data_IF_152372860848
#
_entry.id   IF_152372860848
#
_cell.length_a   1.000
_cell.length_b   1.000
_cell.length_c   1.000
_cell.angle_alpha   90.00
_cell.angle_beta   90.00
_cell.angle_gamma   90.00
#
_symmetry.space_group_name_H-M   'P 1'
#
loop_
_entity.id
_entity.type
_entity.pdbx_description
1 polymer ?
#
# COMPACT_ATOMS: atom_id res chain seq x y z
N UNK A 1 -30.69 23.44 -26.24
CA UNK A 1 -29.62 24.77 -24.93
C UNK A 1 -28.99 23.53 -23.96
N UNK A 2 -30.13 22.60 -23.45
CA UNK A 2 -29.62 21.89 -22.57
C UNK A 2 -28.31 20.92 -22.42
N UNK A 3 -28.26 20.72 -23.53
CA UNK A 3 -27.37 19.05 -23.70
C UNK A 3 -25.65 19.99 -23.67
N UNK A 4 -25.35 20.91 -23.84
CA UNK A 4 -24.02 21.16 -23.66
C UNK A 4 -23.27 21.23 -22.43
N UNK A 5 -24.24 21.79 -21.13
CA UNK A 5 -24.31 22.37 -19.94
C UNK A 5 -24.00 20.79 -19.46
N UNK A 6 -24.74 20.15 -19.59
CA UNK A 6 -24.18 18.58 -19.01
C UNK A 6 -22.90 17.85 -19.71
N UNK A 7 -22.18 18.80 -20.60
CA UNK A 7 -21.37 17.71 -21.38
C UNK A 7 -19.96 18.40 -20.57
N UNK A 8 -20.28 19.81 -20.57
CA UNK A 8 -19.04 20.64 -19.88
C UNK A 8 -18.88 20.00 -18.18
N UNK A 9 -20.07 19.98 -17.68
CA UNK A 9 -19.55 19.80 -16.29
C UNK A 9 -19.00 17.85 -16.61
N UNK A 10 -19.32 17.07 -16.94
CA UNK A 10 -19.22 15.81 -16.95
C UNK A 10 -17.44 15.56 -17.33
N UNK A 11 -17.19 16.53 -18.70
CA UNK A 11 -15.43 16.55 -18.57
C UNK A 11 -14.62 17.22 -17.77
N UNK A 12 -15.37 18.24 -16.60
CA UNK A 12 -14.57 18.64 -16.04
C UNK A 12 -14.24 17.48 -14.41
N UNK A 13 -15.46 16.88 -14.06
CA UNK A 13 -15.69 16.31 -13.07
C UNK A 13 -14.66 15.07 -13.29
N UNK A 14 -14.75 14.28 -15.41
CA UNK A 14 -13.68 12.82 -15.41
C UNK A 14 -12.28 13.61 -15.11
N UNK A 15 -11.96 14.92 -15.75
CA UNK A 15 -10.51 15.24 -15.07
C UNK A 15 -9.88 16.01 -14.09
N UNK A 16 -11.12 15.94 -13.23
CA UNK A 16 -10.47 16.39 -11.80
C UNK A 16 -10.30 15.08 -11.07
N UNK A 17 -11.25 14.01 -11.41
CA UNK A 17 -11.24 12.60 -10.73
C UNK A 17 -9.84 12.19 -11.84
N UNK A 18 -9.51 12.09 -12.39
CA UNK A 18 -7.84 11.99 -13.29
C UNK A 18 -6.70 12.91 -12.53
N UNK A 19 -6.64 13.65 -12.09
CA UNK A 19 -5.68 14.51 -11.58
C UNK A 19 -5.82 14.00 -10.34
N UNK A 20 -6.81 13.53 -9.90
CA UNK A 20 -6.39 13.12 -8.52
C UNK A 20 -5.83 11.63 -7.96
N UNK A 21 -6.06 10.96 -8.82
CA UNK A 21 -5.54 9.77 -9.08
C UNK A 21 -4.08 10.16 -9.64
N UNK A 22 -3.14 11.05 -10.63
CA UNK A 22 -2.31 11.00 -10.96
C UNK A 22 -0.91 11.80 -10.08
N UNK A 23 -1.70 12.71 -9.31
CA UNK A 23 -0.91 13.00 -8.09
C UNK A 23 -0.41 11.97 -7.33
N UNK A 24 -0.94 11.01 -6.68
CA UNK A 24 -0.89 10.07 -6.02
C UNK A 24 0.28 9.37 -6.68
N UNK A 25 0.30 9.12 -7.74
CA UNK A 25 1.60 8.69 -8.41
C UNK A 25 2.71 8.78 -8.55
N UNK A 26 3.03 10.20 -8.33
CA UNK A 26 4.31 11.25 -9.42
C UNK A 26 4.93 11.69 -7.86
N UNK A 27 4.51 11.60 -6.62
CA UNK A 27 5.08 11.99 -5.47
C UNK A 27 7.05 11.05 -5.28
N UNK A 28 7.58 12.05 -4.95
CA UNK A 28 8.73 11.55 -4.84
C UNK A 28 9.09 10.67 -3.34
N UNK A 29 9.72 9.08 -3.54
CA UNK A 29 9.92 8.52 -2.78
C UNK A 29 11.12 9.03 -1.52
N UNK A 30 11.77 10.38 -1.48
CA UNK A 30 12.01 10.81 -0.77
C UNK A 30 12.12 11.71 0.72
N UNK A 31 10.59 12.00 0.66
CA UNK A 31 10.10 12.14 1.89
C UNK A 31 8.40 11.88 1.52
N UNK A 32 8.53 10.56 2.03
CA UNK A 32 7.43 9.72 2.12
C UNK A 32 5.81 9.98 2.03
N UNK A 33 6.02 11.29 2.51
CA UNK A 33 4.43 11.93 2.44
C UNK A 33 3.87 10.90 3.58
N UNK A 34 4.05 9.75 4.33
CA UNK A 34 3.97 9.13 4.92
C UNK A 34 3.97 9.97 6.75
N UNK A 35 2.84 9.57 7.71
CA UNK A 35 2.87 9.70 8.86
C UNK A 35 3.63 8.72 9.75
N UNK A 36 4.40 9.38 10.59
CA UNK A 36 4.66 8.01 11.27
C UNK A 36 4.53 6.93 11.68
N UNK A 37 3.04 7.00 11.74
CA UNK A 37 2.54 6.01 11.92
C UNK A 37 2.46 4.96 10.64
N UNK A 38 2.31 5.41 9.29
CA UNK A 38 2.09 5.20 8.14
C UNK A 38 3.60 4.40 7.59
N UNK A 39 4.66 5.08 8.48
CA UNK A 39 5.95 4.63 7.58
C UNK A 39 6.70 3.16 8.71
N UNK A 40 6.12 3.26 10.16
CA UNK A 40 6.11 2.00 10.68
C UNK A 40 5.33 1.04 10.22
N UNK A 41 4.02 1.13 9.82
CA UNK A 41 3.43 0.43 9.01
C UNK A 41 3.96 -0.36 8.23
N UNK A 42 4.66 0.70 6.96
CA UNK A 42 5.27 0.09 5.91
C UNK A 42 6.44 -0.79 6.20
N UNK A 43 7.22 -0.39 7.12
CA UNK A 43 8.61 -1.23 7.87
C UNK A 43 8.21 -2.81 8.17
N UNK A 44 6.64 -3.20 8.72
CA UNK A 44 6.06 -4.47 9.66
C UNK A 44 5.55 -4.80 7.70
N UNK A 45 5.28 -4.04 6.72
CA UNK A 45 4.69 -4.85 5.59
C UNK A 45 6.29 -5.05 4.83
N UNK A 46 6.98 -4.45 4.83
CA UNK A 46 8.00 -4.91 3.81
C UNK A 46 8.45 -6.27 4.79
N UNK A 47 8.53 -6.14 6.24
CA UNK A 47 9.32 -7.40 6.81
C UNK A 47 8.66 -8.69 6.38
N UNK A 48 7.12 -8.57 6.82
CA UNK A 48 6.16 -9.54 6.44
C UNK A 48 6.74 -10.06 4.81
N UNK A 49 6.61 -9.37 3.90
CA UNK A 49 6.66 -9.47 2.21
C UNK A 49 8.29 -9.72 2.11
N UNK A 50 9.27 -9.42 2.74
CA UNK A 50 10.19 -9.92 3.05
C UNK A 50 10.53 -11.89 3.09
N UNK A 51 9.48 -11.79 4.15
CA UNK A 51 9.48 -13.69 4.34
C UNK A 51 8.61 -14.51 3.14
N UNK A 52 8.11 -13.71 2.09
CA UNK A 52 7.36 -14.24 1.57
C UNK A 52 7.92 -13.78 -0.20
N UNK A 53 8.59 -13.35 0.10
CA UNK A 53 9.81 -13.17 -1.17
C UNK A 53 11.28 -14.24 -0.80
N UNK A 54 11.08 -14.62 0.10
CA UNK A 54 12.62 -15.70 0.34
C UNK A 54 11.72 -17.15 0.47
N UNK A 55 10.42 -17.31 0.47
CA UNK A 55 10.24 -18.58 -0.15
C UNK A 55 8.59 -18.31 -0.82
N UNK A 56 9.34 -18.18 -1.99
CA UNK A 56 7.66 -17.33 -2.98
C UNK A 56 6.62 -18.94 -3.07
N UNK A 57 7.14 -19.99 -3.06
CA UNK A 57 6.23 -21.35 -3.68
C UNK A 57 5.91 -21.93 -2.08
N UNK A 58 5.99 -21.40 -0.92
CA UNK A 58 5.53 -22.01 0.37
C UNK A 58 4.62 -21.53 0.94
N UNK A 59 3.69 -21.99 1.42
CA UNK A 59 2.90 -21.95 2.31
C UNK A 59 3.30 -21.51 3.56
N UNK A 60 2.10 -21.29 4.34
CA UNK A 60 3.15 -20.50 6.23
C UNK A 60 3.52 -22.03 6.68
N UNK A 61 2.51 -23.30 6.84
CA UNK A 61 2.97 -23.98 7.43
C UNK A 61 4.30 -25.04 6.90
N UNK A 62 5.06 -24.35 5.86
CA UNK A 62 5.95 -24.79 5.22
C UNK A 62 7.15 -24.23 5.68
N UNK A 63 7.00 -23.08 6.07
CA UNK A 63 7.99 -22.23 6.73
C UNK A 63 9.02 -22.83 8.16
N UNK A 64 9.97 -22.46 7.93
CA UNK A 64 10.72 -22.43 8.85
C UNK A 64 10.51 -21.99 10.19
N UNK A 65 10.25 -22.94 11.13
CA UNK A 65 9.03 -22.35 12.59
C UNK A 65 9.53 -20.97 12.48
N UNK A 66 10.83 -20.69 13.00
CA UNK A 66 11.29 -19.13 13.44
C UNK A 66 10.87 -17.92 12.57
N UNK A 67 10.82 -18.42 10.84
CA UNK A 67 10.11 -17.62 10.15
C UNK A 67 8.52 -17.58 10.24
N UNK A 68 7.79 -19.07 10.54
CA UNK A 68 6.14 -19.04 10.93
C UNK A 68 5.91 -17.93 12.10
N UNK A 69 6.71 -18.19 13.22
CA UNK A 69 6.30 -17.54 14.41
C UNK A 69 6.52 -16.14 14.38
N UNK A 70 7.72 -15.81 13.26
CA UNK A 70 7.96 -13.99 13.28
C UNK A 70 6.90 -13.43 12.31
N UNK A 71 6.42 -14.43 10.95
CA UNK A 71 5.14 -14.40 10.18
C UNK A 71 4.02 -14.08 11.08
N UNK A 72 3.75 -14.50 11.81
CA UNK A 72 2.35 -14.80 12.95
C UNK A 72 2.39 -13.41 13.68
N UNK A 73 3.74 -13.23 14.22
CA UNK A 73 4.13 -12.04 14.97
C UNK A 73 3.89 -10.62 14.51
N UNK A 74 4.18 -10.71 12.61
CA UNK A 74 4.42 -9.04 12.27
C UNK A 74 2.37 -9.29 11.39
N UNK A 75 1.77 -10.61 11.46
CA UNK A 75 0.46 -10.29 11.19
C UNK A 75 -0.92 -9.95 12.62
N UNK A 76 -0.45 -10.37 13.75
CA UNK A 76 -1.00 -9.87 14.67
C UNK A 76 -0.72 -8.18 15.08
N UNK A 77 0.68 -8.04 14.72
CA UNK A 77 0.69 -6.47 14.69
C UNK A 77 0.23 -5.58 13.64
N UNK A 78 0.87 -5.41 12.27
CA UNK A 78 0.03 -5.40 11.30
C UNK A 78 -1.75 -5.30 11.72
N UNK A 79 -2.18 -5.90 12.02
CA UNK A 79 -3.82 -6.11 11.75
C UNK A 79 -4.14 -4.77 13.29
N UNK A 80 -3.15 -4.99 14.55
CA UNK A 80 -3.28 -4.21 15.49
C UNK A 80 -3.00 -2.72 15.39
N UNK A 81 -2.12 -2.53 15.05
CA UNK A 81 -1.71 -1.45 14.80
C UNK A 81 -1.81 -0.80 13.28
N UNK A 82 -1.98 -1.18 12.34
CA UNK A 82 -1.83 -0.95 11.24
C UNK A 82 -3.53 -0.81 10.57
N UNK A 83 -4.00 -2.26 10.54
CA UNK A 83 -5.57 -2.02 9.74
C UNK A 83 -6.53 -1.64 10.84
N UNK A 84 -6.45 -1.60 12.19
CA UNK A 84 -7.56 -1.10 13.09
C UNK A 84 -7.36 0.22 13.09
N UNK A 85 -6.63 0.82 12.41
CA UNK A 85 -5.69 2.30 13.28
C UNK A 85 -5.94 3.25 11.78
N UNK A 86 -5.03 3.40 10.83
CA UNK A 86 -5.18 3.61 9.20
C UNK A 86 -6.27 3.37 8.23
N UNK A 87 -6.29 4.70 7.74
CA UNK A 87 -7.70 4.44 6.87
C UNK A 87 -6.98 3.51 5.76
N UNK A 88 -8.32 2.98 4.95
CA UNK A 88 -8.26 1.76 3.95
C UNK A 88 -7.08 2.49 2.47
N UNK A 89 -7.26 4.00 2.45
CA UNK A 89 -6.51 4.08 1.21
C UNK A 89 -5.01 3.98 1.54
N UNK A 90 -4.45 4.14 2.81
CA UNK A 90 -3.32 4.42 3.55
C UNK A 90 -2.58 2.96 3.58
N UNK A 91 -3.62 2.08 4.09
CA UNK A 91 -3.79 0.46 3.66
C UNK A 91 -2.62 0.12 2.50
N UNK A 92 -4.33 0.40 1.24
CA UNK A 92 -3.83 0.23 -0.08
C UNK A 92 -2.41 1.00 -0.93
N UNK A 93 -1.98 2.21 -0.34
CA UNK A 93 -1.08 2.57 -0.56
C UNK A 93 0.16 2.47 0.17
N UNK A 94 0.16 1.65 1.27
CA UNK A 94 1.25 1.22 2.14
C UNK A 94 1.63 -0.87 0.99
N UNK A 95 0.33 -1.34 0.91
CA UNK A 95 1.09 -2.46 0.40
C UNK A 95 1.51 -2.82 -1.57
N UNK A 96 0.69 -1.71 -1.76
CA UNK A 96 1.05 -1.24 -3.46
C UNK A 96 2.62 -0.48 -3.00
N UNK A 97 3.36 0.69 -2.11
CA UNK A 97 4.38 0.83 -2.04
C UNK A 97 5.62 -0.68 -2.02
N UNK A 98 5.20 -1.16 -1.00
CA UNK A 98 5.74 -2.71 -0.78
C UNK A 98 6.24 -3.50 -1.32
N UNK A 99 5.05 -3.94 -2.74
CA UNK A 99 5.40 -4.57 -3.82
C UNK A 99 6.00 -3.69 -4.77
N UNK A 100 5.76 -2.42 -5.43
CA UNK A 100 6.71 -1.56 -5.52
C UNK A 100 8.20 -2.07 -5.87
N UNK A 101 8.64 -1.33 -4.43
CA UNK A 101 9.82 -1.52 -3.75
C UNK A 101 10.32 -2.94 -3.92
N UNK A 102 9.89 -4.19 -3.74
CA UNK A 102 10.22 -5.18 -4.10
C UNK A 102 10.73 -5.42 -5.51
N UNK A 103 9.58 -5.33 -6.34
CA UNK A 103 9.80 -5.77 -7.55
C UNK A 103 10.51 -4.81 -8.08
N UNK A 104 10.95 -3.66 -8.23
CA UNK A 104 11.50 -2.91 -8.90
C UNK A 104 13.04 -2.28 -7.96
N UNK A 105 13.40 -2.31 -7.08
CA UNK A 105 14.37 -2.24 -6.18
C UNK A 105 14.67 -0.69 -5.91
N UNK A 106 12.93 0.03 -5.72
CA UNK A 106 13.49 0.95 -5.07
C UNK A 106 13.25 1.22 -4.21
#
# INVERSE_FOLDING_TARGET
MASILFLAIGIAVATALMASVAIHFLTPIGDSGLSPQEQSCQLIANEGYRIHATYPDSTPDELPNDDFKRLMYLDEIWITECVNVLPAESIFSIVNNVERDFSYGE
#
